data_IF_780345704389
#
_entry.id   IF_780345704389
#
_cell.length_a   1.000
_cell.length_b   1.000
_cell.length_c   1.000
_cell.angle_alpha   90.00
_cell.angle_beta   90.00
_cell.angle_gamma   90.00
#
_symmetry.space_group_name_H-M   'P 1'
#
loop_
_entity.id
_entity.type
_entity.pdbx_description
1 polymer ?
#
# COMPACT_ATOMS: atom_id res chain seq x y z
N UNK A 1 64.80 67.37 -2.89
CA UNK A 1 63.93 65.76 -2.64
C UNK A 1 62.44 64.98 -3.68
N UNK A 2 62.60 66.31 -4.85
CA UNK A 2 61.71 66.00 -5.86
C UNK A 2 61.76 64.90 -7.17
N UNK A 3 63.41 64.81 -7.21
CA UNK A 3 63.84 64.35 -8.70
C UNK A 3 64.24 62.79 -8.54
N UNK A 4 63.81 62.06 -7.41
CA UNK A 4 64.09 60.40 -6.91
C UNK A 4 62.24 59.71 -7.35
N UNK A 5 61.33 60.30 -6.53
CA UNK A 5 59.98 60.01 -6.91
C UNK A 5 59.52 59.98 -8.17
N UNK A 6 59.93 60.89 -9.35
CA UNK A 6 59.41 60.86 -10.18
C UNK A 6 60.05 59.27 -11.46
N UNK A 7 61.23 58.89 -11.05
CA UNK A 7 61.77 57.99 -11.47
C UNK A 7 61.06 56.40 -11.05
N UNK A 8 60.78 56.65 -9.91
CA UNK A 8 59.90 55.15 -9.46
C UNK A 8 58.56 55.29 -10.00
N UNK A 9 57.79 56.42 -10.23
CA UNK A 9 56.75 56.56 -10.70
C UNK A 9 56.84 56.24 -12.47
N UNK A 10 58.08 56.30 -12.65
CA UNK A 10 57.98 55.81 -14.20
C UNK A 10 58.44 54.82 -14.93
N UNK A 11 58.99 53.74 -13.88
CA UNK A 11 59.68 52.74 -13.75
C UNK A 11 58.17 51.63 -12.90
N UNK A 12 57.30 52.22 -12.48
CA UNK A 12 56.39 51.46 -12.43
C UNK A 12 55.24 51.35 -13.21
N UNK A 13 54.89 52.75 -14.08
CA UNK A 13 54.67 52.81 -15.36
C UNK A 13 55.08 51.82 -16.82
N UNK A 14 56.86 51.38 -16.35
CA UNK A 14 57.00 50.54 -17.75
C UNK A 14 56.75 49.05 -17.20
N UNK A 15 56.26 49.03 -16.17
CA UNK A 15 55.95 47.34 -16.49
C UNK A 15 54.51 46.96 -16.06
N UNK A 16 53.68 48.08 -16.90
CA UNK A 16 52.60 47.71 -17.49
C UNK A 16 53.14 46.17 -18.48
N UNK A 17 53.58 45.29 -18.03
CA UNK A 17 53.75 44.30 -18.89
C UNK A 17 52.07 44.23 -19.45
N UNK A 18 52.11 44.04 -21.10
CA UNK A 18 50.46 43.90 -21.00
C UNK A 18 50.53 42.31 -20.95
N UNK A 19 49.66 41.95 -19.73
CA UNK A 19 49.41 41.34 -19.19
C UNK A 19 48.22 40.90 -21.04
N UNK A 20 48.83 39.56 -21.72
CA UNK A 20 47.57 40.01 -22.53
C UNK A 20 46.67 38.61 -22.43
N UNK A 21 45.78 38.94 -21.68
CA UNK A 21 44.75 38.15 -21.31
C UNK A 21 44.14 37.36 -22.32
N UNK A 22 44.16 36.08 -22.15
CA UNK A 22 43.81 35.02 -22.84
C UNK A 22 42.10 35.13 -22.84
N UNK A 23 41.14 35.64 -24.26
CA UNK A 23 40.26 35.98 -24.24
C UNK A 23 39.71 33.83 -24.71
N UNK A 24 39.25 33.37 -23.37
CA UNK A 24 38.86 32.31 -23.72
C UNK A 24 37.96 31.82 -24.65
N UNK A 25 37.00 32.72 -25.32
CA UNK A 25 35.95 32.71 -25.81
C UNK A 25 36.34 33.32 -27.12
N UNK A 26 37.64 33.07 -27.60
CA UNK A 26 38.12 33.46 -29.00
C UNK A 26 37.88 31.41 -29.25
N UNK A 27 37.96 30.86 -28.66
CA UNK A 27 37.55 29.47 -29.17
C UNK A 27 36.42 28.81 -28.61
N UNK A 28 35.59 28.77 -29.27
CA UNK A 28 33.99 28.69 -29.12
C UNK A 28 33.94 27.19 -28.94
N UNK A 29 33.22 26.86 -27.79
CA UNK A 29 32.23 25.55 -27.24
C UNK A 29 31.71 25.13 -28.41
N UNK A 30 31.49 23.36 -28.58
CA UNK A 30 31.29 22.90 -29.04
C UNK A 30 29.61 22.92 -28.73
N UNK A 31 28.91 22.29 -29.43
CA UNK A 31 27.55 21.96 -29.35
C UNK A 31 27.63 20.84 -27.96
N UNK A 32 26.36 20.89 -26.93
CA UNK A 32 26.38 20.10 -26.17
C UNK A 32 26.28 18.48 -26.85
N UNK A 33 27.07 17.14 -26.13
CA UNK A 33 26.68 15.76 -26.97
C UNK A 33 25.12 15.52 -26.25
N UNK A 34 24.83 14.55 -27.07
CA UNK A 34 23.54 13.99 -26.54
C UNK A 34 23.83 13.27 -25.35
N UNK A 35 22.70 13.73 -24.50
CA UNK A 35 22.73 12.98 -23.07
C UNK A 35 23.23 11.85 -23.37
N UNK A 36 23.94 11.35 -22.63
CA UNK A 36 24.70 9.25 -21.95
C UNK A 36 23.58 8.59 -21.28
N UNK A 37 22.51 9.04 -20.93
CA UNK A 37 21.10 8.39 -20.71
C UNK A 37 19.74 9.30 -20.61
N UNK A 38 18.93 9.05 -20.91
CA UNK A 38 17.58 9.05 -21.82
C UNK A 38 17.01 9.04 -20.23
N UNK A 39 17.06 9.00 -18.80
CA UNK A 39 16.86 9.42 -17.18
C UNK A 39 17.51 8.95 -16.73
N UNK A 40 17.31 8.71 -15.45
CA UNK A 40 17.84 8.49 -14.23
C UNK A 40 19.25 9.08 -14.39
N UNK A 41 19.46 10.60 -14.60
CA UNK A 41 20.85 11.16 -14.39
C UNK A 41 21.72 10.48 -15.40
N UNK A 42 21.72 11.02 -16.86
CA UNK A 42 23.30 10.89 -17.32
C UNK A 42 24.23 11.95 -17.05
N UNK A 43 25.14 12.04 -18.17
CA UNK A 43 26.16 12.82 -18.26
C UNK A 43 25.75 13.81 -19.93
N UNK A 44 26.40 15.06 -20.09
CA UNK A 44 27.08 15.23 -21.23
C UNK A 44 27.71 16.21 -21.16
N UNK A 45 28.60 16.17 -21.82
CA UNK A 45 30.09 16.98 -21.99
C UNK A 45 29.94 17.89 -23.36
N UNK A 46 31.17 19.32 -23.15
CA UNK A 46 31.07 20.17 -24.59
C UNK A 46 32.55 20.23 -24.30
N UNK A 47 33.24 20.61 -25.15
CA UNK A 47 34.60 20.95 -25.40
C UNK A 47 34.80 22.50 -25.94
N UNK A 48 35.85 23.80 -25.75
CA UNK A 48 36.12 24.12 -27.13
C UNK A 48 37.23 23.59 -27.93
N UNK A 49 36.48 24.26 -29.04
CA UNK A 49 36.97 23.86 -30.49
C UNK A 49 38.95 24.76 -30.75
N UNK A 50 39.87 24.31 -29.96
CA UNK A 50 41.03 24.72 -29.74
C UNK A 50 41.66 24.63 -30.95
N UNK A 51 42.14 25.42 -31.51
CA UNK A 51 43.04 25.47 -32.67
C UNK A 51 44.63 26.19 -31.94
N UNK A 52 46.01 25.11 -32.58
CA UNK A 52 46.83 25.99 -31.70
C UNK A 52 47.57 26.72 -32.72
N UNK A 53 47.35 28.02 -32.45
CA UNK A 53 47.71 29.18 -33.26
C UNK A 53 48.76 30.06 -32.74
N UNK A 54 49.29 30.97 -32.95
CA UNK A 54 49.65 32.20 -32.87
C UNK A 54 49.13 32.82 -31.34
N UNK A 55 48.33 33.08 -31.71
CA UNK A 55 47.24 33.77 -30.17
C UNK A 55 47.33 32.68 -29.10
N UNK A 56 46.66 31.28 -29.46
CA UNK A 56 46.89 30.56 -27.65
C UNK A 56 48.15 30.28 -27.27
N UNK A 57 49.35 30.42 -28.10
CA UNK A 57 50.64 30.31 -27.30
C UNK A 57 51.29 31.70 -26.64
N UNK A 58 50.73 32.71 -26.97
CA UNK A 58 50.97 34.31 -26.86
C UNK A 58 50.57 34.36 -25.53
N UNK A 59 49.57 34.13 -25.31
CA UNK A 59 48.56 34.74 -24.65
C UNK A 59 48.33 33.65 -23.02
N UNK A 60 49.44 32.71 -23.04
CA UNK A 60 49.21 31.78 -22.25
C UNK A 60 47.67 30.87 -22.01
N UNK A 61 47.13 30.96 -22.94
CA UNK A 61 45.52 30.30 -22.71
C UNK A 61 45.48 28.71 -22.20
N UNK A 62 46.56 28.07 -22.40
CA UNK A 62 46.51 26.56 -22.19
C UNK A 62 46.25 26.25 -20.79
N UNK A 63 46.70 27.51 -19.72
CA UNK A 63 46.95 27.75 -18.12
C UNK A 63 46.15 28.15 -17.76
N UNK A 64 45.04 29.38 -18.34
CA UNK A 64 43.86 29.48 -17.89
C UNK A 64 42.46 29.59 -18.06
N UNK A 65 42.44 28.93 -19.27
CA UNK A 65 41.32 28.38 -19.80
C UNK A 65 40.50 26.90 -19.33
N UNK A 66 39.78 27.10 -19.39
CA UNK A 66 39.22 25.95 -19.24
C UNK A 66 38.50 25.12 -20.14
N UNK A 67 38.96 23.78 -20.78
CA UNK A 67 38.58 23.02 -21.84
C UNK A 67 37.62 22.48 -22.27
N UNK A 68 37.05 21.38 -21.34
CA UNK A 68 35.99 20.88 -20.69
C UNK A 68 34.75 21.40 -20.28
N UNK A 69 33.65 20.96 -20.48
CA UNK A 69 32.54 21.34 -19.48
C UNK A 69 31.94 19.94 -19.24
N UNK A 70 31.49 19.35 -17.95
CA UNK A 70 30.40 17.99 -17.79
C UNK A 70 29.30 18.69 -17.35
N UNK A 71 28.18 18.19 -17.78
CA UNK A 71 26.99 18.30 -16.71
C UNK A 71 25.79 17.66 -16.58
N UNK A 72 24.82 17.52 -16.03
CA UNK A 72 23.97 16.01 -15.21
C UNK A 72 22.35 16.78 -16.63
N UNK A 73 22.42 15.34 -17.35
CA UNK A 73 20.89 15.87 -17.66
C UNK A 73 19.91 14.61 -17.75
N UNK A 74 18.72 15.03 -18.29
CA UNK A 74 17.91 13.71 -17.90
C UNK A 74 17.49 12.88 -16.81
N UNK A 75 17.61 13.89 -15.41
CA UNK A 75 17.92 13.57 -14.15
C UNK A 75 16.29 13.03 -13.69
N UNK A 76 15.53 13.17 -14.17
CA UNK A 76 13.70 12.69 -14.33
C UNK A 76 14.08 11.22 -14.13
N UNK A 77 13.73 10.32 -13.32
CA UNK A 77 13.78 8.99 -12.77
C UNK A 77 12.97 8.12 -13.71
N UNK A 78 13.76 7.35 -14.10
CA UNK A 78 13.04 6.20 -15.40
C UNK A 78 12.09 5.87 -14.90
N UNK A 79 10.35 5.99 -15.74
CA UNK A 79 9.42 5.32 -15.43
C UNK A 79 9.62 3.31 -14.89
N UNK A 80 9.35 3.09 -13.93
CA UNK A 80 9.59 1.73 -13.05
C UNK A 80 7.93 1.02 -13.85
N UNK A 81 7.92 0.34 -14.98
CA UNK A 81 6.10 -0.67 -14.95
C UNK A 81 6.39 -1.63 -13.99
N UNK A 82 5.12 -1.66 -13.60
CA UNK A 82 4.71 -3.02 -13.66
C UNK A 82 5.25 -4.11 -13.37
N UNK A 83 5.22 -5.39 -12.94
CA UNK A 83 5.92 -6.83 -13.44
C UNK A 83 5.08 -8.12 -12.16
N UNK A 84 4.00 -8.55 -13.09
CA UNK A 84 3.07 -9.11 -12.26
C UNK A 84 3.66 -11.15 -12.73
N UNK A 85 4.15 -12.02 -11.56
CA UNK A 85 4.65 -13.20 -11.75
C UNK A 85 3.73 -13.85 -12.27
N UNK A 86 3.79 -15.47 -12.77
CA UNK A 86 2.98 -16.32 -13.16
C UNK A 86 1.98 -16.54 -12.48
N UNK A 87 1.31 -17.36 -12.68
CA UNK A 87 0.01 -17.63 -12.14
C UNK A 87 -0.14 -18.75 -10.94
N UNK A 88 0.15 -18.70 -9.91
CA UNK A 88 0.08 -20.35 -9.76
C UNK A 88 -0.79 -21.65 -10.00
N UNK A 89 -0.62 -22.91 -9.25
CA UNK A 89 -1.77 -23.86 -9.43
C UNK A 89 -3.34 -23.19 -9.10
N UNK A 90 -4.36 -23.97 -9.96
CA UNK A 90 -5.48 -23.67 -9.89
C UNK A 90 -6.10 -24.55 -7.90
N UNK A 91 -6.22 -24.05 -7.26
CA UNK A 91 -7.00 -24.04 -6.06
C UNK A 91 -7.90 -25.74 -6.03
N UNK A 92 -7.96 -26.15 -4.85
CA UNK A 92 -9.04 -26.84 -5.02
C UNK A 92 -10.63 -25.99 -5.22
N UNK A 93 -11.69 -27.30 -5.49
CA UNK A 93 -13.19 -26.42 -5.43
C UNK A 93 -13.64 -25.83 -4.60
N UNK A 94 -13.95 -24.76 -4.35
CA UNK A 94 -14.71 -24.32 -3.39
C UNK A 94 -16.26 -24.69 -3.08
N UNK A 95 -16.86 -25.86 -2.34
CA UNK A 95 -18.30 -26.10 -2.30
C UNK A 95 -19.37 -25.28 -2.32
N UNK A 96 -19.13 -23.82 -1.27
CA UNK A 96 -19.75 -22.81 -1.67
C UNK A 96 -20.08 -21.55 -2.29
N UNK A 97 -18.52 -21.59 -3.51
CA UNK A 97 -19.02 -20.59 -4.12
C UNK A 97 -19.05 -21.24 -5.52
N UNK A 98 -18.93 -22.27 -5.76
CA UNK A 98 -18.55 -23.67 -7.25
C UNK A 98 -17.44 -23.06 -8.02
N UNK A 99 -16.34 -22.43 -7.37
CA UNK A 99 -15.15 -21.77 -8.43
C UNK A 99 -13.99 -22.11 -7.61
N UNK A 100 -13.29 -22.41 -8.51
CA UNK A 100 -11.41 -23.13 -8.50
C UNK A 100 -11.11 -21.50 -8.58
N UNK A 101 -10.06 -20.87 -7.73
CA UNK A 101 -8.97 -19.78 -7.65
C UNK A 101 -7.74 -19.84 -7.85
N UNK A 102 -6.95 -19.42 -9.32
CA UNK A 102 -5.78 -19.30 -9.30
C UNK A 102 -5.08 -17.54 -8.38
N UNK A 103 -3.63 -17.72 -7.98
CA UNK A 103 -2.92 -16.10 -7.90
C UNK A 103 -1.95 -16.27 -8.06
N UNK A 104 -1.54 -14.86 -8.58
CA UNK A 104 -0.10 -14.51 -9.08
C UNK A 104 0.35 -13.24 -8.46
N UNK A 105 1.74 -12.82 -8.18
CA UNK A 105 2.32 -11.86 -7.19
C UNK A 105 2.77 -10.64 -7.80
N UNK A 106 2.61 -9.70 -7.16
CA UNK A 106 3.37 -8.24 -7.60
C UNK A 106 4.47 -8.49 -7.62
N UNK A 107 5.21 -8.75 -8.62
CA UNK A 107 6.82 -9.15 -8.58
C UNK A 107 7.68 -7.56 -8.69
N UNK A 108 7.56 -6.63 -8.94
CA UNK A 108 7.38 -5.11 -9.07
C UNK A 108 6.67 -4.44 -9.35
N UNK A 109 6.52 -3.31 -8.08
CA UNK A 109 5.13 -2.64 -8.63
C UNK A 109 5.70 -1.22 -9.48
N UNK A 110 5.01 -0.42 -9.95
CA UNK A 110 4.87 0.50 -11.00
C UNK A 110 5.31 1.68 -9.78
N UNK A 111 6.30 2.57 -10.60
CA UNK A 111 6.67 3.69 -9.54
C UNK A 111 7.29 4.70 -10.70
N UNK A 112 7.19 5.84 -10.08
CA UNK A 112 7.44 7.23 -11.06
C UNK A 112 6.89 7.32 -12.48
N UNK A 113 5.72 7.06 -12.48
CA UNK A 113 4.60 6.89 -13.47
C UNK A 113 4.82 6.41 -14.68
N UNK A 114 5.14 4.49 -14.27
CA UNK A 114 5.50 3.22 -14.95
C UNK A 114 3.48 3.06 -15.25
N UNK A 115 4.02 2.02 -15.77
CA UNK A 115 2.69 1.35 -16.28
C UNK A 115 1.73 0.68 -14.87
N UNK A 116 1.03 0.91 -13.86
CA UNK A 116 0.78 0.12 -13.56
C UNK A 116 -0.06 -1.00 -13.55
N UNK A 117 -0.40 -2.24 -12.77
CA UNK A 117 -1.07 -3.30 -12.93
C UNK A 117 -2.20 -2.99 -12.59
N UNK A 118 -2.76 -3.40 -13.92
CA UNK A 118 -4.62 -3.32 -13.85
C UNK A 118 -5.73 -4.50 -13.75
N UNK A 119 -4.57 -5.62 -13.85
CA UNK A 119 -4.83 -6.92 -14.52
C UNK A 119 -4.87 -7.83 -13.22
N UNK A 120 -6.34 -8.35 -12.95
CA UNK A 120 -6.29 -9.22 -11.57
C UNK A 120 -5.14 -9.83 -11.26
N UNK A 121 -5.11 -10.20 -9.82
CA UNK A 121 -4.40 -10.51 -8.96
C UNK A 121 -4.77 -12.02 -8.66
N UNK A 122 -6.17 -12.10 -8.60
CA UNK A 122 -7.22 -13.60 -8.59
C UNK A 122 -7.81 -13.07 -9.74
N UNK A 123 -7.59 -15.17 -10.33
CA UNK A 123 -8.65 -15.58 -11.11
C UNK A 123 -9.35 -16.71 -11.02
N UNK A 124 -10.56 -16.63 -11.12
CA UNK A 124 -11.77 -17.83 -10.96
C UNK A 124 -12.54 -18.45 -11.93
N UNK A 125 -12.72 -19.81 -11.97
CA UNK A 125 -13.20 -20.44 -13.09
C UNK A 125 -14.59 -21.51 -12.49
N UNK A 126 -15.21 -21.68 -12.86
CA UNK A 126 -16.68 -22.38 -12.35
C UNK A 126 -15.65 -23.71 -12.02
N UNK A 127 -16.09 -24.76 -11.45
CA UNK A 127 -15.65 -25.98 -11.02
C UNK A 127 -17.04 -26.87 -10.66
N UNK A 128 -16.76 -28.42 -10.29
CA UNK A 128 -18.04 -28.95 -9.48
C UNK A 128 -17.49 -29.49 -8.59
N UNK A 129 -18.10 -29.29 -7.25
CA UNK A 129 -17.82 -29.44 -5.86
C UNK A 129 -17.84 -31.26 -5.47
N UNK A 130 -16.77 -31.78 -4.92
CA UNK A 130 -16.77 -33.27 -4.44
C UNK A 130 -17.63 -32.89 -3.27
N UNK A 131 -17.83 -32.32 -2.52
CA UNK A 131 -18.25 -32.00 -1.50
C UNK A 131 -19.66 -31.20 -1.05
N UNK A 132 -20.41 -31.17 0.00
CA UNK A 132 -21.40 -30.26 0.53
C UNK A 132 -20.79 -29.30 0.39
N UNK A 133 -21.45 -27.94 0.55
CA UNK A 133 -21.06 -26.86 1.43
C UNK A 133 -21.40 -26.71 2.98
N UNK A 134 -21.29 -27.53 3.78
CA UNK A 134 -21.52 -27.75 4.80
C UNK A 134 -19.76 -27.39 5.70
N UNK A 135 -20.17 -26.54 7.21
CA UNK A 135 -19.05 -26.62 8.46
C UNK A 135 -18.92 -27.91 8.67
N UNK A 136 -17.20 -28.04 8.38
CA UNK A 136 -16.82 -29.18 9.43
C UNK A 136 -15.76 -28.58 10.32
N UNK A 137 -16.99 -29.93 11.38
CA UNK A 137 -16.38 -29.35 12.71
C UNK A 137 -15.91 -30.88 13.04
N UNK A 138 -14.90 -31.04 14.07
CA UNK A 138 -14.29 -31.89 14.34
C UNK A 138 -14.53 -33.03 15.26
N UNK A 139 -15.51 -32.17 16.78
CA UNK A 139 -15.93 -32.93 17.66
C UNK A 139 -17.56 -32.42 18.19
N UNK A 140 -18.37 -32.68 17.43
CA UNK A 140 -19.77 -32.88 17.97
C UNK A 140 -20.37 -33.74 18.70
N UNK A 141 -19.37 -34.55 19.46
CA UNK A 141 -19.55 -35.24 20.54
C UNK A 141 -21.05 -34.87 21.14
N UNK A 142 -22.17 -35.17 21.87
CA UNK A 142 -23.03 -34.33 22.85
C UNK A 142 -23.54 -33.22 22.68
N UNK A 143 -23.30 -32.45 21.31
CA UNK A 143 -23.90 -31.62 21.04
C UNK A 143 -24.75 -32.07 19.96
N UNK A 144 -25.62 -30.05 19.63
CA UNK A 144 -27.14 -30.38 18.57
C UNK A 144 -25.84 -30.11 17.62
N UNK A 145 -26.43 -30.76 16.66
CA UNK A 145 -25.88 -30.26 15.22
C UNK A 145 -26.67 -29.59 13.90
N UNK A 146 -26.71 -28.48 13.79
CA UNK A 146 -27.33 -27.32 12.67
C UNK A 146 -27.33 -28.50 11.70
N UNK A 147 -27.92 -27.65 10.17
CA UNK A 147 -27.84 -28.23 9.17
C UNK A 147 -26.82 -27.50 8.61
N UNK A 148 -26.12 -26.36 8.97
CA UNK A 148 -25.51 -25.88 8.16
C UNK A 148 -23.93 -26.21 8.65
N UNK A 149 -24.08 -27.56 9.17
CA UNK A 149 -23.01 -28.08 9.89
C UNK A 149 -22.19 -27.26 11.14
N UNK A 150 -22.68 -26.45 11.66
CA UNK A 150 -22.41 -25.57 13.04
C UNK A 150 -22.88 -26.78 14.12
N UNK A 151 -21.99 -26.91 15.38
CA UNK A 151 -22.64 -27.66 16.33
C UNK A 151 -22.35 -26.36 17.43
N UNK A 152 -23.57 -26.68 18.42
CA UNK A 152 -24.30 -25.63 19.37
C UNK A 152 -24.05 -26.76 20.66
N UNK A 153 -24.46 -26.02 21.95
CA UNK A 153 -24.59 -26.93 22.62
C UNK A 153 -26.31 -27.14 22.71
N UNK A 154 -27.11 -28.40 23.49
CA UNK A 154 -28.03 -29.44 23.38
C UNK A 154 -29.01 -28.15 24.27
N UNK A 155 -28.57 -27.66 25.18
CA UNK A 155 -29.21 -26.46 25.53
C UNK A 155 -29.81 -25.28 25.33
N UNK A 156 -29.65 -25.18 24.19
CA UNK A 156 -29.38 -24.03 22.86
C UNK A 156 -30.77 -24.62 22.29
N UNK A 157 -30.95 -25.55 22.40
CA UNK A 157 -32.14 -26.42 21.25
C UNK A 157 -33.49 -26.04 21.92
N UNK A 158 -34.00 -25.57 21.48
CA UNK A 158 -36.00 -25.06 21.67
C UNK A 158 -36.15 -24.10 22.73
N UNK A 159 -35.01 -23.08 22.64
CA UNK A 159 -35.22 -22.29 23.60
C UNK A 159 -35.47 -20.60 23.12
N UNK A 160 -36.02 -20.96 21.83
CA UNK A 160 -36.94 -19.40 21.38
C UNK A 160 -35.84 -18.76 20.82
N UNK A 161 -34.63 -18.70 20.41
CA UNK A 161 -33.76 -18.02 20.05
C UNK A 161 -33.21 -18.62 18.93
N UNK A 162 -32.68 -18.11 17.73
CA UNK A 162 -31.99 -18.97 16.24
C UNK A 162 -30.24 -18.63 16.83
N UNK A 163 -30.06 -19.91 17.44
CA UNK A 163 -28.22 -20.33 17.92
C UNK A 163 -27.82 -20.80 16.95
N UNK A 164 -28.29 -21.39 15.98
CA UNK A 164 -27.22 -22.22 14.40
C UNK A 164 -27.46 -21.09 13.70
N UNK A 165 -27.98 -20.17 13.29
CA UNK A 165 -27.77 -18.86 12.61
C UNK A 165 -29.11 -19.60 10.93
N UNK A 166 -28.89 -20.83 11.08
CA UNK A 166 -30.17 -21.43 10.06
C UNK A 166 -31.06 -21.58 10.61
N UNK A 167 -31.61 -21.06 12.11
CA UNK A 167 -32.51 -21.51 12.72
C UNK A 167 -33.53 -23.15 12.95
N UNK A 168 -31.97 -24.03 12.51
CA UNK A 168 -32.81 -25.80 12.49
C UNK A 168 -32.62 -25.97 13.66
N UNK A 169 -32.16 -25.36 14.96
CA UNK A 169 -32.06 -25.51 16.55
C UNK A 169 -33.75 -25.18 17.25
N UNK A 170 -34.96 -24.69 16.38
CA UNK A 170 -35.61 -24.29 16.87
C UNK A 170 -37.08 -24.48 15.25
N UNK A 171 -36.95 -25.34 15.04
CA UNK A 171 -37.49 -25.72 13.85
C UNK A 171 -38.92 -26.74 14.54
N UNK A 172 -38.64 -28.31 14.94
CA UNK A 172 -39.35 -28.91 15.75
C UNK A 172 -39.61 -28.92 16.58
N UNK A 173 -39.74 -27.67 17.91
CA UNK A 173 -40.00 -27.53 19.00
C UNK A 173 -41.35 -27.65 19.27
N UNK A 174 -42.43 -28.60 19.95
CA UNK A 174 -43.31 -28.57 20.98
C UNK A 174 -43.32 -27.47 21.71
N UNK A 175 -42.26 -27.40 22.81
CA UNK A 175 -42.34 -26.41 23.47
C UNK A 175 -40.96 -25.89 24.10
N UNK A 176 -41.22 -24.38 23.76
CA UNK A 176 -39.60 -23.86 24.04
C UNK A 176 -39.91 -22.89 25.55
N UNK A 177 -38.61 -23.57 25.28
CA UNK A 177 -37.87 -22.72 26.86
C UNK A 177 -36.90 -21.30 26.95
N UNK A 178 -38.25 -20.31 26.66
CA UNK A 178 -37.32 -18.79 26.87
C UNK A 178 -36.50 -18.57 27.31
N UNK A 179 -35.02 -18.38 26.62
CA UNK A 179 -33.78 -17.61 27.68
C UNK A 179 -34.35 -16.45 28.18
N UNK A 180 -35.07 -14.92 27.85
CA UNK A 180 -35.16 -14.26 28.41
C UNK A 180 -36.97 -14.07 28.85
N UNK A 181 -37.03 -13.20 29.95
CA UNK A 181 -38.44 -13.14 30.34
C UNK A 181 -39.29 -12.38 29.24
N UNK A 182 -38.67 -11.37 28.65
CA UNK A 182 -39.21 -10.14 27.90
C UNK A 182 -38.57 -10.03 26.42
N UNK A 183 -38.77 -9.44 25.56
CA UNK A 183 -37.82 -9.32 24.15
C UNK A 183 -37.14 -7.99 24.56
N UNK A 184 -35.73 -8.18 24.11
CA UNK A 184 -34.99 -7.40 23.99
C UNK A 184 -34.15 -7.23 22.65
N UNK A 185 -34.16 -5.51 22.57
CA UNK A 185 -34.13 -5.39 21.12
C UNK A 185 -32.27 -5.25 21.01
N UNK A 186 -31.83 -5.66 19.43
CA UNK A 186 -30.16 -6.15 19.59
C UNK A 186 -29.95 -4.49 19.57
N UNK A 187 -28.28 -4.34 20.43
CA UNK A 187 -27.08 -3.38 20.29
C UNK A 187 -27.35 -3.37 18.63
N UNK A 188 -27.70 -1.91 18.30
CA UNK A 188 -27.25 -1.27 16.53
C UNK A 188 -25.90 -1.28 16.55
N UNK A 189 -25.62 -1.92 15.07
CA UNK A 189 -24.02 -1.81 14.57
C UNK A 189 -23.54 -3.03 15.39
N UNK A 190 -23.88 -3.72 16.47
CA UNK A 190 -23.15 -4.48 16.70
C UNK A 190 -22.16 -5.91 15.72
N UNK A 191 -22.51 -5.91 15.09
CA UNK A 191 -21.68 -6.52 13.98
C UNK A 191 -20.52 -5.80 13.37
N UNK A 192 -20.30 -4.50 13.26
CA UNK A 192 -19.10 -3.99 13.29
C UNK A 192 -18.18 -3.94 14.46
N UNK A 193 -18.33 -4.28 15.60
CA UNK A 193 -17.51 -5.15 16.41
C UNK A 193 -17.29 -6.09 16.13
N UNK A 194 -17.77 -6.93 15.52
CA UNK A 194 -17.16 -8.15 15.06
C UNK A 194 -16.46 -8.43 13.39
N UNK A 195 -16.70 -7.56 12.94
CA UNK A 195 -15.38 -7.47 11.54
C UNK A 195 -14.36 -7.57 12.00
N UNK A 196 -13.50 -8.30 11.01
CA UNK A 196 -11.76 -8.15 10.92
C UNK A 196 -11.36 -6.98 10.62
N UNK A 197 -10.48 -6.48 10.99
CA UNK A 197 -9.72 -4.92 10.57
C UNK A 197 -8.47 -5.47 10.17
N UNK A 198 -8.09 -4.88 8.85
CA UNK A 198 -7.08 -5.00 7.93
C UNK A 198 -6.53 -3.81 8.18
N UNK A 199 -4.88 -4.26 8.84
CA UNK A 199 -4.25 -3.41 9.59
C UNK A 199 -3.22 -2.20 8.47
N UNK A 200 -3.23 -2.92 7.43
CA UNK A 200 -2.27 -2.42 6.74
C UNK A 200 -2.85 -2.00 5.76
N UNK A 201 -4.10 -1.76 5.63
CA UNK A 201 -5.20 -1.05 4.46
C UNK A 201 -5.78 0.02 5.11
N UNK A 202 -5.97 -0.03 6.68
CA UNK A 202 -6.54 0.87 7.76
C UNK A 202 -8.08 0.62 7.32
N UNK A 203 -8.57 -0.83 7.14
CA UNK A 203 -9.70 -0.98 6.66
C UNK A 203 -11.00 -2.48 7.73
N UNK A 204 -11.79 -1.88 7.95
CA UNK A 204 -12.54 -3.04 8.21
C UNK A 204 -12.89 -3.77 7.05
N UNK A 205 -13.00 -5.17 7.62
CA UNK A 205 -13.01 -6.37 5.89
C UNK A 205 -14.40 -7.21 6.65
N UNK A 206 -14.57 -8.31 6.42
CA UNK A 206 -15.53 -9.09 6.42
C UNK A 206 -15.87 -9.79 7.99
N UNK A 207 -17.09 -10.06 7.69
CA UNK A 207 -17.41 -10.85 9.14
C UNK A 207 -16.71 -11.38 9.95
N UNK A 208 -16.16 -11.76 11.25
CA UNK A 208 -15.72 -12.51 11.97
C UNK A 208 -15.89 -12.87 13.20
N UNK A 209 -16.43 -12.74 13.52
CA UNK A 209 -16.76 -13.06 15.22
C UNK A 209 -18.91 -12.90 14.97
N UNK A 210 -19.69 -13.88 14.93
CA UNK A 210 -20.97 -13.92 15.15
C UNK A 210 -21.20 -12.94 16.16
N UNK A 211 -21.50 -12.32 16.24
CA UNK A 211 -22.27 -11.24 17.59
C UNK A 211 -23.69 -11.17 17.73
N UNK A 212 -24.47 -11.90 16.02
CA UNK A 212 -25.48 -12.11 16.75
C UNK A 212 -25.94 -13.44 18.04
N UNK A 213 -25.13 -14.33 18.11
CA UNK A 213 -25.08 -15.58 18.92
C UNK A 213 -25.01 -14.98 20.36
N UNK A 214 -25.75 -15.53 21.22
CA UNK A 214 -25.90 -15.45 22.86
C UNK A 214 -25.49 -16.29 23.42
N UNK A 215 -25.60 -17.78 22.99
CA UNK A 215 -25.37 -18.76 23.74
C UNK A 215 -26.41 -19.10 25.00
N UNK A 216 -27.33 -18.74 25.12
CA UNK A 216 -28.64 -19.19 25.53
C UNK A 216 -28.68 -18.20 27.26
N UNK A 217 -27.44 -17.07 27.39
CA UNK A 217 -27.80 -16.13 28.51
C UNK A 217 -28.36 -15.07 27.95
N UNK A 218 -29.17 -15.34 29.10
CA UNK A 218 -30.09 -13.41 28.71
C UNK A 218 -29.46 -11.78 29.04
N UNK A 219 -28.09 -11.93 28.94
CA UNK A 219 -27.85 -10.78 29.22
C UNK A 219 -27.98 -9.10 29.02
N UNK A 220 -28.44 -8.36 29.50
CA UNK A 220 -28.90 -7.16 28.97
C UNK A 220 -28.07 -5.56 29.85
N UNK A 221 -28.44 -4.63 29.16
CA UNK A 221 -27.62 -3.62 29.73
C UNK A 221 -28.47 -2.53 29.05
N UNK A 222 -28.23 -1.28 29.93
CA UNK A 222 -29.56 -0.17 29.92
C UNK A 222 -28.55 0.87 29.24
N UNK A 223 -29.51 1.42 28.30
CA UNK A 223 -28.97 2.80 27.91
C UNK A 223 -29.61 3.98 28.90
N UNK A 224 -28.70 4.97 28.82
CA UNK A 224 -29.50 6.25 29.31
C UNK A 224 -30.69 6.96 28.68
N UNK A 225 -30.27 6.95 27.31
CA UNK A 225 -31.36 7.34 26.35
C UNK A 225 -32.65 6.58 25.48
N UNK A 226 -32.64 5.31 26.48
CA UNK A 226 -33.56 4.07 25.50
C UNK A 226 -34.60 3.60 27.18
N UNK A 227 -35.63 3.33 26.64
CA UNK A 227 -36.50 2.62 27.94
C UNK A 227 -36.04 1.23 28.24
N UNK A 228 -36.21 0.74 26.88
CA UNK A 228 -36.03 -0.56 26.83
C UNK A 228 -34.53 -0.90 27.28
N UNK A 229 -34.31 -1.68 27.72
CA UNK A 229 -32.55 -2.93 27.98
C UNK A 229 -32.41 -2.93 26.29
N UNK A 230 -31.01 -3.32 25.67
CA UNK A 230 -29.99 -4.01 24.67
C UNK A 230 -29.86 -5.54 25.26
N UNK A 231 -30.17 -5.95 24.33
CA UNK A 231 -29.75 -7.68 24.59
C UNK A 231 -27.68 -7.58 24.38
N UNK A 232 -27.13 -7.98 24.98
CA UNK A 232 -25.69 -7.95 24.90
C UNK A 232 -25.54 -9.29 24.30
N UNK A 233 -24.67 -9.27 22.88
CA UNK A 233 -24.19 -11.01 22.74
C UNK A 233 -23.16 -11.46 23.49
N UNK A 234 -23.14 -13.11 23.49
CA UNK A 234 -21.91 -13.67 24.09
C UNK A 234 -20.34 -13.12 23.94
N UNK A 235 -20.08 -12.95 22.51
CA UNK A 235 -19.06 -12.23 22.41
C UNK A 235 -18.53 -11.18 23.48
N UNK A 236 -19.58 -10.18 23.77
CA UNK A 236 -18.87 -9.06 24.51
C UNK A 236 -19.04 -9.40 25.63
N UNK A 237 -17.62 -9.18 26.86
CA UNK A 237 -17.66 -9.26 28.13
C UNK A 237 -18.10 -7.72 28.42
N UNK A 238 -18.02 -6.39 28.53
CA UNK A 238 -18.35 -5.32 28.67
C UNK A 238 -18.83 -4.33 27.43
N UNK A 239 -19.90 -3.63 27.82
CA UNK A 239 -20.95 -2.44 26.70
C UNK A 239 -21.06 -1.36 28.15
N UNK A 240 -20.63 -0.32 27.43
CA UNK A 240 -21.38 0.94 28.13
C UNK A 240 -21.53 2.14 26.93
N UNK A 241 -22.71 2.78 27.57
CA UNK A 241 -23.35 3.89 27.04
C UNK A 241 -23.30 5.44 27.34
N UNK A 242 -22.17 5.67 28.59
CA UNK A 242 -21.60 6.52 28.37
C UNK A 242 -21.19 7.63 27.62
N UNK A 243 -21.46 8.68 27.40
CA UNK A 243 -21.34 9.60 26.24
C UNK A 243 -20.77 10.73 26.72
#
# INVERSE_FOLDING_TARGET
MARRSVLYFILLNALINKGQACFCDHYAWTQWTSCSKTCNSGTQSRHRQIVVDKYYQENFCEQICSKQETRECNWQRCPINCLLGDFGPWSDCDPCVEKQSKVRSVLRPSQFGGQPCTEPLVAFQPCIPSKLCKIEEADCKNKFRCDSGRCIARKLECNGENDCGDNSDERDCGRTKAVCTRKYNPIPSVQLMGNGFHFLAGEPRGEVLDNSFTGGICKTVKSSRTSNPYRVPANLENVGFEV
#
